data_IF_112897222301
#
_entry.id   IF_112897222301
#
_cell.length_a   1.000
_cell.length_b   1.000
_cell.length_c   1.000
_cell.angle_alpha   90.00
_cell.angle_beta   90.00
_cell.angle_gamma   90.00
#
_symmetry.space_group_name_H-M   'P 1'
#
loop_
_entity.id
_entity.type
_entity.pdbx_description
1 polymer ?
#
# COMPACT_ATOMS: atom_id res chain seq x y z
N UNK A 1 -5.63 5.15 -16.34
CA UNK A 1 -5.36 4.57 -15.11
C UNK A 1 -6.55 3.88 -14.13
N UNK A 2 -6.59 3.21 -12.58
CA UNK A 2 -7.48 2.67 -11.88
C UNK A 2 -6.59 2.83 -10.31
N UNK A 3 -7.08 3.55 -9.51
CA UNK A 3 -6.48 3.85 -8.53
C UNK A 3 -7.42 2.87 -7.22
N UNK A 4 -6.84 1.77 -6.76
CA UNK A 4 -7.42 0.94 -5.96
C UNK A 4 -7.07 1.01 -4.83
N UNK A 5 -8.17 1.89 -3.68
CA UNK A 5 -7.88 1.99 -2.08
C UNK A 5 -8.75 0.76 -1.68
N UNK A 6 -7.56 -0.05 -0.57
CA UNK A 6 -8.21 -1.12 0.29
C UNK A 6 -9.06 -0.32 1.59
N UNK A 7 -10.05 -1.58 1.86
CA UNK A 7 -10.90 -1.05 2.81
C UNK A 7 -10.30 -0.23 4.28
N UNK A 8 -8.93 -0.74 4.02
CA UNK A 8 -8.26 -0.66 5.53
C UNK A 8 -7.30 0.61 5.19
N UNK A 9 -7.86 1.63 4.30
CA UNK A 9 -7.66 2.89 4.56
C UNK A 9 -7.82 3.59 5.62
N UNK A 10 -6.79 4.48 5.98
CA UNK A 10 -6.69 5.97 6.99
C UNK A 10 -7.91 7.00 6.92
N UNK A 11 -8.45 7.19 7.70
CA UNK A 11 -9.34 8.60 7.59
C UNK A 11 -8.96 9.43 8.75
N UNK A 12 -9.24 10.47 8.65
CA UNK A 12 -9.17 11.74 9.42
C UNK A 12 -10.54 12.04 10.66
N UNK A 13 -12.00 11.93 9.78
CA UNK A 13 -12.81 12.13 10.81
C UNK A 13 -13.68 10.99 9.84
N UNK A 14 -13.77 9.65 9.42
CA UNK A 14 -15.03 9.28 9.41
C UNK A 14 -16.02 8.26 10.08
N UNK A 15 -16.90 8.53 9.61
CA UNK A 15 -17.95 7.46 10.86
C UNK A 15 -17.53 5.65 10.92
N UNK A 16 -17.61 5.67 12.38
CA UNK A 16 -16.78 4.41 12.82
C UNK A 16 -17.94 3.04 12.08
N UNK A 17 -18.75 3.16 11.63
CA UNK A 17 -19.36 1.57 11.16
C UNK A 17 -18.99 1.85 9.58
N UNK A 18 -18.41 2.60 8.98
CA UNK A 18 -17.95 3.10 7.54
C UNK A 18 -16.48 2.22 7.44
N UNK A 19 -16.18 2.98 8.73
CA UNK A 19 -14.07 2.39 8.85
C UNK A 19 -14.10 1.06 9.09
N UNK A 20 -14.88 0.41 9.67
CA UNK A 20 -14.94 -0.99 10.24
C UNK A 20 -15.73 -2.25 9.37
N UNK A 21 -16.92 -1.01 8.06
CA UNK A 21 -17.67 -2.24 7.73
C UNK A 21 -17.81 -2.24 6.68
N UNK A 22 -17.65 -1.43 5.65
CA UNK A 22 -17.62 -0.90 4.63
C UNK A 22 -15.87 -1.17 3.70
N UNK A 23 -15.97 -1.79 2.17
CA UNK A 23 -15.07 -2.31 1.38
C UNK A 23 -14.40 -3.40 1.37
N UNK A 24 -13.69 -3.70 0.39
CA UNK A 24 -12.77 -5.08 0.14
C UNK A 24 -11.27 -4.98 1.04
N UNK A 25 -10.59 -5.82 1.96
CA UNK A 25 -8.97 -5.35 1.72
C UNK A 25 -8.39 -5.77 0.78
N UNK A 26 -7.39 -5.17 0.43
CA UNK A 26 -6.41 -5.32 -0.95
C UNK A 26 -6.05 -6.51 -1.44
N UNK A 27 -5.81 -7.76 -0.43
CA UNK A 27 -5.37 -8.72 -0.29
C UNK A 27 -6.81 -9.61 -0.96
N UNK A 28 -7.81 -8.84 -1.22
CA UNK A 28 -8.76 -9.57 -1.78
C UNK A 28 -9.57 -8.74 -3.10
N UNK A 29 -8.96 -7.84 -3.24
CA UNK A 29 -9.73 -6.85 -3.98
C UNK A 29 -9.09 -6.40 -5.40
N UNK A 30 -7.49 -6.61 -5.30
CA UNK A 30 -6.12 -6.43 -6.31
C UNK A 30 -5.77 -7.32 -6.94
N UNK A 31 -6.32 -8.41 -6.79
CA UNK A 31 -6.24 -10.06 -7.98
C UNK A 31 -7.26 -9.55 -8.49
N UNK A 32 -8.27 -9.66 -7.63
CA UNK A 32 -9.74 -9.55 -8.47
C UNK A 32 -9.75 -8.34 -9.66
N UNK A 33 -9.32 -7.11 -9.81
CA UNK A 33 -9.01 -6.13 -10.37
C UNK A 33 -8.00 -6.77 -11.54
N UNK A 34 -6.88 -7.14 -11.22
CA UNK A 34 -5.93 -7.44 -12.22
C UNK A 34 -6.61 -8.55 -13.03
N UNK A 35 -6.88 -9.40 -12.33
CA UNK A 35 -7.45 -10.18 -13.01
C UNK A 35 -8.55 -9.88 -13.99
N UNK A 36 -9.30 -9.29 -13.48
CA UNK A 36 -10.47 -8.44 -14.43
C UNK A 36 -9.68 -8.11 -15.73
N UNK A 37 -8.77 -7.03 -15.71
CA UNK A 37 -8.58 -6.18 -17.00
C UNK A 37 -7.46 -6.95 -17.78
N UNK A 38 -7.04 -8.63 -17.38
CA UNK A 38 -6.50 -9.62 -18.35
C UNK A 38 -7.40 -10.06 -18.89
N UNK A 39 -8.60 -10.31 -18.31
CA UNK A 39 -9.74 -11.05 -18.93
C UNK A 39 -10.46 -10.34 -20.46
N UNK A 40 -10.49 -8.98 -19.88
CA UNK A 40 -10.87 -8.42 -20.74
C UNK A 40 -9.76 -7.41 -21.86
N UNK A 41 -8.56 -8.03 -21.75
CA UNK A 41 -7.59 -7.33 -22.69
C UNK A 41 -7.41 -5.84 -22.70
N UNK A 42 -7.35 -5.87 -20.80
CA UNK A 42 -7.15 -4.13 -20.57
C UNK A 42 -5.79 -4.07 -19.90
N UNK A 43 -4.91 -5.19 -19.52
CA UNK A 43 -4.19 -4.85 -18.21
C UNK A 43 -2.98 -4.34 -19.36
N UNK A 44 -2.64 -4.29 -20.54
CA UNK A 44 -1.64 -3.22 -21.17
C UNK A 44 -2.17 -1.48 -21.12
N UNK A 45 -3.44 -1.40 -21.44
CA UNK A 45 -3.73 -0.25 -21.25
C UNK A 45 -3.70 0.58 -19.87
N UNK A 46 -4.41 -0.47 -19.35
CA UNK A 46 -4.84 -0.01 -18.08
C UNK A 46 -3.89 0.06 -17.23
N UNK A 47 -3.09 0.92 -16.36
CA UNK A 47 -2.23 1.13 -15.19
C UNK A 47 -3.11 1.15 -13.87
N UNK A 48 -2.16 -0.33 -12.80
CA UNK A 48 -3.03 -0.30 -11.42
C UNK A 48 -2.30 0.38 -10.79
N UNK A 49 -2.83 1.26 -9.85
CA UNK A 49 -2.21 2.01 -8.67
C UNK A 49 -2.78 1.18 -7.15
N UNK A 50 -1.97 0.61 -6.38
CA UNK A 50 -2.65 0.23 -5.41
C UNK A 50 -2.41 0.88 -3.85
N UNK A 51 -3.41 0.98 -3.15
CA UNK A 51 -3.34 1.36 -1.53
C UNK A 51 -4.07 1.15 -0.64
N UNK A 52 -3.50 0.97 0.18
CA UNK A 52 -3.44 0.14 1.41
C UNK A 52 -3.23 -0.58 2.45
N UNK A 53 -2.64 0.07 3.50
CA UNK A 53 -1.20 0.07 4.92
C UNK A 53 -0.23 -0.45 3.81
N UNK A 54 0.40 -0.24 2.69
CA UNK A 54 1.25 -0.93 2.52
C UNK A 54 2.65 -0.11 2.88
N UNK A 55 2.67 -0.02 4.33
CA UNK A 55 4.27 0.33 4.66
C UNK A 55 5.49 -0.34 4.99
N UNK A 56 5.11 -1.52 4.38
CA UNK A 56 6.79 -2.22 4.69
C UNK A 56 6.96 -2.84 3.12
N UNK A 57 8.22 -2.87 3.13
CA UNK A 57 8.72 -3.38 1.55
C UNK A 57 8.12 -4.80 1.30
N UNK A 58 8.03 -5.32 1.98
CA UNK A 58 7.08 -6.92 1.96
C UNK A 58 5.56 -6.85 1.40
N UNK A 59 4.85 -5.52 1.64
CA UNK A 59 3.57 -5.55 1.43
C UNK A 59 3.60 -4.79 0.38
N UNK A 60 4.59 -3.94 -0.48
CA UNK A 60 4.73 -3.22 -1.37
C UNK A 60 5.11 -4.30 -2.45
N UNK A 61 6.28 -5.25 -1.93
CA UNK A 61 7.10 -6.50 -3.38
C UNK A 61 5.68 -7.40 -3.30
N UNK A 62 4.74 -7.28 -2.83
CA UNK A 62 3.73 -8.47 -2.40
C UNK A 62 2.99 -7.45 -3.26
N UNK A 63 2.31 -6.52 -3.70
CA UNK A 63 1.19 -6.07 -4.00
C UNK A 63 1.88 -5.55 -6.10
N UNK A 64 3.04 -5.27 -5.92
CA UNK A 64 3.86 -5.67 -7.08
C UNK A 64 3.42 -6.59 -8.04
N UNK A 65 3.87 -8.01 -6.74
CA UNK A 65 3.84 -8.96 -7.71
C UNK A 65 2.52 -9.40 -7.90
N UNK A 66 1.03 -9.26 -7.28
CA UNK A 66 -0.01 -9.67 -7.72
C UNK A 66 -0.05 -8.62 -9.34
N UNK A 67 0.31 -7.44 -9.29
CA UNK A 67 -0.06 -7.11 -10.63
C UNK A 67 0.03 -5.68 -10.48
N UNK A 68 -0.08 -5.08 -9.55
CA UNK A 68 0.19 -3.89 -9.47
C UNK A 68 1.23 -2.98 -10.38
N UNK A 69 1.06 -1.77 -10.69
CA UNK A 69 2.07 -1.07 -11.27
C UNK A 69 2.42 0.00 -10.57
N UNK A 70 2.14 0.61 -9.48
CA UNK A 70 2.02 1.83 -8.38
C UNK A 70 1.68 1.17 -7.29
N UNK A 71 2.38 1.58 -6.55
CA UNK A 71 1.82 1.99 -5.11
C UNK A 71 1.90 3.22 -4.06
N UNK A 72 0.80 3.32 -3.64
CA UNK A 72 1.10 4.84 -2.99
C UNK A 72 0.86 4.64 -1.55
N UNK A 73 1.19 5.22 -0.34
CA UNK A 73 1.52 4.90 0.72
C UNK A 73 1.08 6.42 1.97
N UNK A 74 0.12 6.68 2.16
CA UNK A 74 -0.03 7.80 2.84
C UNK A 74 0.18 7.75 4.39
N UNK A 75 -0.32 6.65 4.93
CA UNK A 75 0.10 6.03 6.28
C UNK A 75 1.78 6.21 6.36
N UNK A 76 2.30 5.66 5.84
CA UNK A 76 3.99 5.57 5.70
C UNK A 76 4.43 6.67 6.07
N UNK A 77 4.37 7.71 5.01
CA UNK A 77 4.62 9.07 5.44
C UNK A 77 4.38 9.93 6.58
N UNK A 78 2.59 9.22 6.72
CA UNK A 78 2.20 9.81 8.34
C UNK A 78 3.11 9.71 9.48
N UNK A 79 3.60 8.19 9.39
CA UNK A 79 4.87 7.73 10.15
C UNK A 79 5.95 8.53 10.25
N UNK A 80 6.21 8.79 9.27
CA UNK A 80 7.87 9.34 8.83
C UNK A 80 7.88 11.04 9.56
N UNK A 81 6.50 11.32 9.36
CA UNK A 81 6.27 12.87 9.49
C UNK A 81 6.14 12.53 10.94
N UNK A 82 5.81 11.91 11.77
CA UNK A 82 5.84 11.47 13.20
C UNK A 82 4.16 11.30 13.86
N UNK A 83 3.53 10.93 12.99
CA UNK A 83 2.27 10.56 13.68
C UNK A 83 2.35 9.14 14.66
N UNK A 84 1.91 9.28 15.61
CA UNK A 84 2.02 8.68 17.03
C UNK A 84 1.04 7.58 16.88
N UNK A 85 -0.60 8.27 16.23
CA UNK A 85 -1.26 7.30 16.11
C UNK A 85 -2.42 7.38 16.98
N UNK A 86 -2.43 8.82 17.96
CA UNK A 86 -3.16 9.12 18.82
C UNK A 86 -4.49 9.18 18.86
N UNK A 87 -4.75 8.96 17.44
CA UNK A 87 -6.63 8.86 17.05
C UNK A 87 -7.38 10.15 17.25
N UNK A 88 -7.20 11.15 17.11
CA UNK A 88 -7.55 12.66 17.05
C UNK A 88 -7.36 13.78 16.23
N UNK A 89 -7.55 13.14 14.96
CA UNK A 89 -7.15 13.49 13.57
C UNK A 89 -8.30 14.35 13.54
N UNK A 90 -9.70 14.03 13.45
CA UNK A 90 -10.75 14.95 14.13
C UNK A 90 -11.49 15.93 14.85
N UNK A 91 -10.28 15.99 15.67
CA UNK A 91 -10.57 16.95 17.02
C UNK A 91 -10.08 17.91 16.92
N UNK A 92 -9.19 18.04 15.78
CA UNK A 92 -8.63 19.44 15.49
C UNK A 92 -7.10 19.21 16.66
N UNK A 93 -6.87 18.30 17.41
CA UNK A 93 -5.89 18.60 18.82
C UNK A 93 -4.42 17.49 18.33
N UNK A 94 -4.22 16.98 17.28
CA UNK A 94 -3.27 16.76 17.36
C UNK A 94 -2.04 16.99 17.99
N UNK A 95 -1.22 15.62 18.50
CA UNK A 95 -0.44 16.42 19.48
C UNK A 95 1.17 16.58 18.80
N UNK A 96 1.24 16.05 17.48
CA UNK A 96 2.33 16.16 16.60
C UNK A 96 2.19 17.37 15.86
N UNK A 97 0.87 17.86 15.73
CA UNK A 97 0.79 19.06 14.68
C UNK A 97 0.59 19.04 13.55
N UNK A 98 0.33 17.37 13.01
CA UNK A 98 -0.12 16.73 11.07
C UNK A 98 -1.38 17.25 11.37
N UNK A 99 -2.60 17.01 12.18
CA UNK A 99 -4.10 17.18 11.79
C UNK A 99 -4.84 18.39 12.68
N UNK A 100 -4.21 19.48 12.44
CA UNK A 100 -4.41 20.20 12.97
C UNK A 100 -4.59 21.64 12.69
N UNK A 101 -5.34 22.67 12.98
CA UNK A 101 -5.28 23.74 12.76
C UNK A 101 -5.01 25.33 13.78
N UNK A 102 -4.41 24.45 14.56
CA UNK A 102 -4.05 25.10 16.09
C UNK A 102 -2.08 25.49 15.82
N UNK A 103 -2.09 26.46 15.69
CA UNK A 103 -1.22 27.50 15.26
C UNK A 103 0.10 26.95 16.52
N UNK A 104 -0.21 27.01 17.48
CA UNK A 104 0.51 26.30 19.19
C UNK A 104 1.08 24.60 18.80
N UNK A 105 0.14 24.05 17.68
CA UNK A 105 0.38 22.45 17.82
C UNK A 105 1.00 22.01 16.66
N UNK A 106 1.10 23.28 15.25
CA UNK A 106 1.53 22.99 14.38
C UNK A 106 3.02 22.97 14.49
N UNK A 107 3.41 24.23 15.57
CA UNK A 107 4.46 23.79 15.38
C UNK A 107 5.42 22.36 15.71
N UNK A 108 4.76 21.41 16.36
CA UNK A 108 5.45 20.04 16.07
C UNK A 108 5.73 19.58 14.46
N UNK A 109 5.14 20.67 13.56
CA UNK A 109 5.35 19.80 12.18
C UNK A 109 6.05 20.82 11.49
N UNK A 110 7.81 20.87 12.42
CA UNK A 110 9.07 21.40 11.47
C UNK A 110 9.20 20.88 10.43
N UNK A 111 9.06 21.96 9.28
CA UNK A 111 8.94 21.45 7.39
C UNK A 111 10.86 20.92 7.49
N UNK A 112 11.89 21.76 8.12
CA UNK A 112 13.03 21.37 8.12
C UNK A 112 13.42 20.00 8.62
N UNK A 113 12.88 19.96 9.76
CA UNK A 113 13.38 18.35 10.27
C UNK A 113 12.23 17.52 9.58
N UNK A 114 10.59 17.57 9.37
CA UNK A 114 10.08 16.31 8.79
C UNK A 114 10.27 15.88 6.92
N UNK A 115 11.11 17.11 6.83
CA UNK A 115 11.72 16.54 5.14
C UNK A 115 12.26 15.94 5.28
N UNK A 116 13.61 15.94 5.80
CA UNK A 116 14.55 15.05 5.97
C UNK A 116 13.96 13.65 5.99
N UNK A 117 13.07 13.00 6.97
CA UNK A 117 12.94 12.15 7.59
C UNK A 117 12.01 11.41 6.91
N UNK A 118 10.78 12.22 5.89
CA UNK A 118 10.13 11.96 4.59
C UNK A 118 11.02 11.73 3.80
N UNK A 119 11.99 12.13 3.26
CA UNK A 119 12.94 11.86 2.20
C UNK A 119 13.78 9.71 2.84
N UNK A 120 14.08 10.00 3.89
CA UNK A 120 14.52 9.16 4.37
C UNK A 120 13.64 7.75 4.08
N UNK A 121 12.65 8.61 4.72
CA UNK A 121 11.83 7.07 4.83
C UNK A 121 10.90 6.80 3.03
N UNK A 122 11.11 7.77 1.76
CA UNK A 122 10.99 7.32 0.59
C UNK A 122 11.94 6.54 -0.01
N UNK A 123 13.23 7.04 0.17
CA UNK A 123 14.84 6.06 0.25
C UNK A 123 14.81 4.91 0.76
N UNK A 124 14.85 4.55 1.70
CA UNK A 124 14.29 3.42 2.47
C UNK A 124 13.60 2.13 2.15
N UNK A 125 12.36 2.67 1.82
CA UNK A 125 11.01 2.35 1.13
C UNK A 125 11.82 1.30 -0.08
N UNK A 126 12.21 2.30 -1.08
CA UNK A 126 12.95 2.11 -2.44
C UNK A 126 13.57 1.03 -2.35
N UNK A 127 15.19 1.21 -1.54
CA UNK A 127 15.98 0.60 -1.67
C UNK A 127 15.60 -0.87 -1.20
N UNK A 128 14.60 -0.70 0.33
CA UNK A 128 14.59 -2.28 0.32
C UNK A 128 13.49 -2.94 -0.62
N UNK A 129 12.87 -2.57 -1.06
CA UNK A 129 11.68 -3.18 -2.21
C UNK A 129 13.10 -3.91 -3.48
N UNK A 130 13.11 -2.57 -4.00
CA UNK A 130 14.47 -3.25 -5.37
C UNK A 130 15.59 -4.51 -4.45
N UNK A 131 15.64 -4.41 -2.92
CA UNK A 131 16.25 -5.45 -2.56
C UNK A 131 15.62 -6.76 -2.90
N UNK A 132 14.08 -6.55 -2.47
CA UNK A 132 13.24 -8.12 -2.51
C UNK A 132 13.46 -8.15 -3.91
N UNK A 133 13.52 -6.97 -4.69
CA UNK A 133 12.88 -7.37 -6.24
C UNK A 133 14.43 -8.31 -6.76
N UNK A 134 15.47 -7.99 -6.75
CA UNK A 134 16.84 -8.46 -6.96
C UNK A 134 16.67 -9.88 -6.34
N UNK A 135 16.61 -10.09 -5.08
CA UNK A 135 16.55 -11.05 -4.51
C UNK A 135 15.82 -12.69 -4.93
N UNK A 136 14.67 -12.10 -5.67
CA UNK A 136 13.70 -12.58 -6.28
C UNK A 136 14.54 -13.26 -8.11
N UNK A 137 15.34 -12.59 -8.10
CA UNK A 137 16.13 -12.65 -9.64
C UNK A 137 15.49 -11.54 -10.32
N UNK A 138 14.88 -11.15 -10.29
CA UNK A 138 14.30 -9.89 -11.28
C UNK A 138 14.91 -8.29 -11.57
N UNK A 139 15.46 -7.61 -12.48
CA UNK A 139 16.05 -6.26 -12.21
C UNK A 139 15.28 -5.25 -12.18
N UNK A 140 13.93 -5.40 -12.15
CA UNK A 140 13.63 -3.89 -11.11
C UNK A 140 12.10 -5.03 -10.36
N UNK A 141 11.55 -4.03 -9.03
CA UNK A 141 10.52 -4.23 -8.39
C UNK A 141 9.11 -4.62 -9.33
N UNK A 142 8.87 -3.80 -10.44
CA UNK A 142 7.73 -3.67 -11.67
C UNK A 142 7.58 -5.49 -12.36
N UNK A 143 8.91 -5.99 -12.38
CA UNK A 143 8.74 -7.36 -12.57
C UNK A 143 8.56 -8.29 -11.79
N UNK A 144 8.10 -8.08 -10.65
CA UNK A 144 7.87 -9.14 -9.67
C UNK A 144 6.65 -9.41 -10.82
N UNK A 145 6.65 -10.69 -10.16
CA UNK A 145 4.81 -11.59 -10.60
C UNK A 145 4.53 -12.52 -9.36
N UNK A 146 3.00 -13.69 -9.51
CA UNK A 146 2.56 -14.27 -8.36
C UNK A 146 3.76 -15.38 -8.82
N UNK A 147 4.26 -15.94 -8.97
CA UNK A 147 5.58 -16.72 -8.77
C UNK A 147 5.91 -16.07 -7.93
N UNK A 148 6.66 -15.26 -7.62
CA UNK A 148 8.14 -14.52 -6.84
C UNK A 148 7.57 -14.72 -5.56
N UNK A 149 6.46 -14.65 -4.78
CA UNK A 149 6.30 -15.07 -3.41
C UNK A 149 4.94 -15.94 -3.30
N UNK A 150 5.02 -15.96 -1.67
CA UNK A 150 4.56 -16.99 -0.80
C UNK A 150 3.85 -16.20 0.03
N UNK A 151 2.50 -16.77 0.57
CA UNK A 151 1.82 -16.53 1.49
C UNK A 151 1.47 -17.46 2.38
N UNK A 152 1.84 -17.22 4.03
CA UNK A 152 1.65 -18.45 4.88
C UNK A 152 0.34 -18.21 5.55
N UNK A 153 0.28 -19.59 4.88
CA UNK A 153 -1.83 -20.02 5.75
C UNK A 153 -1.78 -20.69 6.82
N UNK A 154 -2.77 -20.84 7.68
CA UNK A 154 -3.29 -20.66 8.91
C UNK A 154 -2.35 -22.32 9.22
N UNK A 155 -2.15 -23.09 8.79
CA UNK A 155 -1.57 -24.51 8.93
C UNK A 155 -0.26 -24.02 9.28
N UNK A 156 0.59 -22.42 9.35
CA UNK A 156 2.24 -22.35 8.88
C UNK A 156 2.87 -22.75 7.92
N UNK A 157 2.20 -23.80 7.09
CA UNK A 157 2.45 -23.82 5.07
C UNK A 157 2.62 -22.67 4.81
N UNK A 158 3.05 -22.16 3.50
CA UNK A 158 3.02 -21.55 2.53
C UNK A 158 2.20 -22.01 1.28
N UNK A 159 1.99 -20.67 0.67
CA UNK A 159 1.02 -21.31 -1.03
C UNK A 159 1.40 -20.22 -1.63
N UNK A 160 2.16 -20.79 -2.47
CA UNK A 160 2.59 -19.89 -3.81
C UNK A 160 1.59 -19.08 -4.66
N UNK A 161 1.87 -17.84 -4.80
CA UNK A 161 0.66 -16.68 -5.53
C UNK A 161 0.24 -17.25 -6.46
N UNK A 162 0.68 -17.68 -7.31
CA UNK A 162 0.62 -18.17 -8.50
C UNK A 162 -0.24 -19.36 -8.82
N UNK A 163 -0.59 -20.40 -7.62
CA UNK A 163 -1.63 -21.63 -7.12
C UNK A 163 -2.98 -20.39 -6.83
N UNK A 164 -2.45 -19.82 -5.49
CA UNK A 164 -3.55 -18.96 -4.90
C UNK A 164 -4.42 -18.01 -5.80
N UNK A 165 -3.30 -17.51 -6.70
CA UNK A 165 -4.28 -16.52 -7.87
C UNK A 165 -4.14 -17.49 -9.21
N UNK A 166 -4.37 -18.10 -9.98
CA UNK A 166 -4.09 -18.09 -11.25
C UNK A 166 -3.85 -17.23 -12.42
N UNK A 167 -3.05 -17.24 -13.36
CA UNK A 167 -3.34 -16.37 -14.28
C UNK A 167 -4.71 -16.54 -14.91
N UNK A 168 -5.49 -15.92 -15.57
CA UNK A 168 -6.88 -16.04 -16.46
C UNK A 168 -6.91 -16.03 -17.70
N UNK A 169 -7.62 -16.76 -18.63
CA UNK A 169 -7.65 -16.87 -19.90
C UNK A 169 -8.27 -16.37 -20.36
N UNK A 170 -7.99 -15.72 -21.44
CA UNK A 170 -8.53 -14.15 -21.82
C UNK A 170 -10.19 -14.72 -22.43
N UNK A 171 -11.49 -14.00 -22.25
CA UNK A 171 -12.25 -14.07 -23.20
C UNK A 171 -12.32 -13.60 -24.16
N UNK A 172 -12.73 -14.15 -25.32
CA UNK A 172 -12.89 -13.80 -26.99
C UNK A 172 -13.76 -13.67 -27.20
#
# INVERSE_FOLDING_TARGET
FIALDSADGGSGAAPQSLIDYMGLPLKESLPMLVDKLQEYHLRERVKVVAAGKLITPSGVAWALSIGADFVTSARGFMFALGCIQAMQCNKNTCPTGITTHDKRLQRGLDPMDKSERVKHYALNMMHEVEMIAHSCGVKEPRLLRRCHARIVGDNGLSIPLNKLYPEVKTIN
#
